data_IF_033947324626
#
_entry.id   IF_033947324626
#
_cell.length_a   1.000
_cell.length_b   1.000
_cell.length_c   1.000
_cell.angle_alpha   90.00
_cell.angle_beta   90.00
_cell.angle_gamma   90.00
#
_symmetry.space_group_name_H-M   'P 1'
#
loop_
_entity.id
_entity.type
_entity.pdbx_description
1 polymer ?
#
# COMPACT_ATOMS: atom_id res chain seq x y z
N UNK A 1 51.18 31.72 -40.04
CA UNK A 1 50.33 31.91 -38.34
C UNK A 1 49.10 31.71 -38.53
N UNK A 2 48.74 30.08 -38.91
CA UNK A 2 47.42 29.64 -38.74
C UNK A 2 47.29 28.31 -38.45
N UNK A 3 48.19 27.61 -38.46
CA UNK A 3 48.18 26.40 -37.92
C UNK A 3 48.16 25.47 -36.67
N UNK A 4 48.59 26.67 -35.53
CA UNK A 4 48.42 26.42 -34.26
C UNK A 4 46.82 26.60 -33.77
N UNK A 5 46.17 27.39 -34.42
CA UNK A 5 44.64 28.18 -33.87
C UNK A 5 43.65 26.50 -34.54
N UNK A 6 43.90 25.62 -35.70
CA UNK A 6 43.10 24.82 -36.57
C UNK A 6 43.94 23.27 -35.36
N UNK A 7 44.84 23.54 -34.69
CA UNK A 7 45.22 22.18 -33.60
C UNK A 7 44.42 22.57 -32.70
N UNK A 8 44.29 23.65 -32.03
CA UNK A 8 43.87 22.97 -30.45
C UNK A 8 42.18 23.69 -30.43
N UNK A 9 41.62 23.69 -31.85
CA UNK A 9 40.27 23.61 -32.10
C UNK A 9 39.76 21.99 -32.18
N UNK A 10 40.59 21.69 -32.82
CA UNK A 10 40.45 19.81 -32.73
C UNK A 10 40.89 19.39 -31.52
N UNK A 11 41.78 19.58 -30.57
CA UNK A 11 42.21 19.39 -29.70
C UNK A 11 40.78 19.75 -28.41
N UNK A 12 40.37 20.85 -28.59
CA UNK A 12 39.21 21.44 -27.52
C UNK A 12 37.69 20.28 -28.22
N UNK A 13 37.49 19.96 -29.64
CA UNK A 13 36.73 19.08 -30.22
C UNK A 13 37.11 17.83 -29.43
N UNK A 14 37.87 17.24 -29.14
CA UNK A 14 38.25 15.90 -28.61
C UNK A 14 38.02 15.79 -27.32
N UNK A 15 38.73 16.77 -26.47
CA UNK A 15 37.91 16.58 -25.15
C UNK A 15 36.62 17.69 -25.00
N UNK A 16 35.61 17.48 -25.72
CA UNK A 16 34.28 18.18 -25.78
C UNK A 16 33.67 16.73 -25.46
N UNK A 17 34.20 15.61 -26.91
CA UNK A 17 33.93 14.26 -26.72
C UNK A 17 33.95 13.13 -25.82
N UNK A 18 35.16 13.70 -24.92
CA UNK A 18 35.67 12.66 -23.85
C UNK A 18 34.93 12.96 -22.99
N UNK A 19 34.91 14.75 -22.42
CA UNK A 19 33.94 14.69 -21.53
C UNK A 19 31.94 14.46 -21.56
N UNK A 20 31.70 14.83 -22.78
CA UNK A 20 30.28 13.73 -23.15
C UNK A 20 29.90 12.20 -23.06
N UNK A 21 31.27 11.82 -23.25
CA UNK A 21 31.27 10.21 -23.10
C UNK A 21 31.47 10.18 -21.49
N UNK A 22 31.86 10.64 -20.96
CA UNK A 22 32.18 10.77 -19.12
C UNK A 22 31.16 10.90 -18.51
N UNK A 23 30.24 12.44 -19.01
CA UNK A 23 29.08 12.73 -18.51
C UNK A 23 28.01 11.48 -18.66
N UNK A 24 27.90 10.97 -20.06
CA UNK A 24 26.99 10.20 -20.89
C UNK A 24 27.15 8.73 -19.62
N UNK A 25 28.47 8.16 -19.54
CA UNK A 25 28.39 7.13 -18.87
C UNK A 25 28.51 6.80 -17.13
N UNK A 26 28.63 8.29 -16.15
CA UNK A 26 28.44 8.57 -15.05
C UNK A 26 26.63 8.59 -15.28
N UNK A 27 25.94 9.51 -15.61
CA UNK A 27 24.48 9.62 -15.68
C UNK A 27 24.03 7.90 -15.95
N UNK A 28 24.25 7.43 -16.92
CA UNK A 28 24.15 6.12 -16.91
C UNK A 28 24.09 4.61 -15.59
N UNK A 29 25.26 5.28 -15.28
CA UNK A 29 25.14 4.54 -13.71
C UNK A 29 24.76 4.97 -12.63
N UNK A 30 24.36 6.76 -12.77
CA UNK A 30 23.42 6.89 -11.48
C UNK A 30 22.09 6.37 -11.68
N UNK A 31 21.59 6.22 -13.33
CA UNK A 31 20.24 5.81 -13.75
C UNK A 31 20.51 4.21 -13.08
N UNK A 32 21.18 3.20 -13.12
CA UNK A 32 21.20 2.00 -12.96
C UNK A 32 21.32 2.12 -11.31
N UNK A 33 21.86 2.66 -10.74
CA UNK A 33 21.67 2.65 -9.17
C UNK A 33 20.66 3.22 -8.77
N UNK A 34 19.97 3.88 -9.12
CA UNK A 34 18.34 4.49 -9.04
C UNK A 34 17.23 3.38 -9.02
N UNK A 35 17.51 2.52 -10.07
CA UNK A 35 16.85 2.03 -10.65
C UNK A 35 16.87 0.56 -9.44
N UNK A 36 17.96 0.28 -9.09
CA UNK A 36 18.24 -1.02 -8.14
C UNK A 36 17.94 -0.66 -6.72
N UNK A 37 17.88 0.55 -6.43
CA UNK A 37 17.80 1.12 -5.11
C UNK A 37 15.85 1.22 -5.08
N UNK A 38 15.26 1.43 -6.40
CA UNK A 38 13.84 1.12 -6.32
C UNK A 38 13.29 -0.30 -5.91
N UNK A 39 14.12 -1.07 -6.44
CA UNK A 39 13.64 -2.31 -6.69
C UNK A 39 13.74 -3.17 -5.45
N UNK A 40 14.85 -2.37 -4.79
CA UNK A 40 15.02 -3.27 -3.55
C UNK A 40 13.55 -3.19 -2.66
N UNK A 41 12.88 -1.87 -2.57
CA UNK A 41 12.23 -1.53 -1.24
C UNK A 41 11.16 -2.01 -1.64
N UNK A 42 10.94 -2.35 -3.14
CA UNK A 42 9.41 -2.53 -3.67
C UNK A 42 9.51 -4.24 -3.12
N UNK A 43 10.90 -5.46 -3.16
CA UNK A 43 11.04 -6.39 -2.59
C UNK A 43 10.99 -6.32 -1.08
N UNK A 44 11.25 -5.70 -0.53
CA UNK A 44 11.68 -5.60 1.22
C UNK A 44 10.41 -5.07 2.14
N UNK A 45 9.10 -4.96 0.99
CA UNK A 45 8.09 -4.28 2.25
C UNK A 45 7.12 -5.60 2.35
N UNK A 46 7.34 -6.73 2.78
CA UNK A 46 6.54 -7.91 2.70
C UNK A 46 6.80 -8.44 4.24
N UNK A 47 7.27 -7.81 5.07
CA UNK A 47 6.77 -8.92 6.11
C UNK A 47 5.84 -8.68 6.50
N UNK A 48 4.62 -9.69 6.16
CA UNK A 48 3.69 -10.12 6.64
C UNK A 48 3.77 -10.60 8.15
N UNK A 49 4.34 -9.83 9.27
CA UNK A 49 3.76 -10.45 10.72
C UNK A 49 2.86 -10.46 10.31
N UNK A 50 1.85 -11.47 10.71
CA UNK A 50 0.67 -12.10 11.07
C UNK A 50 0.27 -11.15 12.67
N UNK A 51 -0.44 -9.64 12.26
CA UNK A 51 -0.74 -9.15 13.95
C UNK A 51 -1.71 -10.33 14.28
N UNK A 52 -1.31 -11.01 15.31
CA UNK A 52 -2.29 -11.76 16.04
C UNK A 52 -3.02 -11.30 16.73
N UNK A 53 -4.48 -11.10 16.43
CA UNK A 53 -5.43 -10.09 17.46
C UNK A 53 -6.21 -11.44 18.02
N UNK A 54 -6.14 -12.12 19.17
CA UNK A 54 -6.95 -13.24 19.73
C UNK A 54 -8.27 -13.00 19.88
N UNK A 55 -8.58 -11.60 19.98
CA UNK A 55 -9.99 -11.07 20.50
C UNK A 55 -10.43 -9.85 19.58
N UNK A 56 -11.29 -9.42 19.70
CA UNK A 56 -12.05 -7.88 19.70
C UNK A 56 -12.78 -7.55 20.50
N UNK A 57 -12.56 -6.26 20.74
CA UNK A 57 -13.32 -6.10 21.93
C UNK A 57 -14.35 -4.76 21.26
N UNK A 58 -15.19 -4.88 21.18
CA UNK A 58 -16.16 -3.93 20.14
C UNK A 58 -17.26 -3.24 21.12
N UNK A 59 -17.38 -1.77 21.43
CA UNK A 59 -17.96 -0.86 21.97
C UNK A 59 -19.18 -0.38 20.83
N UNK A 60 -20.22 0.02 21.45
CA UNK A 60 -21.08 0.82 20.60
C UNK A 60 -22.24 0.61 20.60
N UNK A 61 -23.73 0.35 19.71
CA UNK A 61 -24.80 1.00 19.50
C UNK A 61 -25.40 -0.41 18.67
N UNK A 62 -26.35 -0.49 18.50
CA UNK A 62 -27.19 -1.34 17.60
C UNK A 62 -26.57 -1.45 16.23
N UNK A 63 -25.71 -0.40 15.75
CA UNK A 63 -24.87 -1.12 14.57
C UNK A 63 -23.90 -1.66 14.75
N UNK A 64 -23.18 -1.87 16.08
CA UNK A 64 -22.26 -3.22 16.22
C UNK A 64 -22.27 -4.25 17.12
N UNK A 65 -23.76 -3.84 17.50
CA UNK A 65 -24.71 -5.14 18.94
C UNK A 65 -24.67 -6.80 17.87
N UNK A 66 -24.13 -7.54 18.30
CA UNK A 66 -24.12 -9.12 17.58
C UNK A 66 -25.10 -9.73 18.21
N UNK A 67 -25.74 -9.37 19.78
CA UNK A 67 -26.40 -10.30 20.46
C UNK A 67 -26.72 -9.66 21.86
N UNK A 68 -25.79 -8.36 22.33
CA UNK A 68 -25.86 -7.99 23.99
C UNK A 68 -27.11 -7.41 24.63
N UNK A 69 -27.61 -6.29 23.34
CA UNK A 69 -29.13 -6.16 23.94
C UNK A 69 -30.41 -7.56 23.84
N UNK A 70 -29.79 -8.35 22.68
CA UNK A 70 -31.04 -9.60 22.41
C UNK A 70 -30.83 -10.24 23.97
N UNK A 71 -29.88 -10.74 24.49
CA UNK A 71 -29.26 -11.41 25.47
C UNK A 71 -29.40 -10.78 27.30
N UNK A 72 -29.40 -9.41 27.14
CA UNK A 72 -29.67 -8.93 28.56
C UNK A 72 -31.14 -8.34 28.47
N UNK A 73 -31.95 -7.70 28.14
CA UNK A 73 -32.91 -6.98 27.95
C UNK A 73 -34.03 -7.08 27.09
N UNK A 74 -33.87 -7.57 25.52
CA UNK A 74 -34.72 -7.68 24.56
C UNK A 74 -34.64 -7.87 23.02
N UNK A 75 -35.06 -8.89 22.52
CA UNK A 75 -34.58 -8.88 21.44
C UNK A 75 -34.94 -8.18 20.26
N UNK A 76 -34.60 -7.69 19.18
CA UNK A 76 -34.95 -6.90 17.96
C UNK A 76 -36.24 -7.95 16.95
N UNK A 77 -37.40 -7.29 17.17
CA UNK A 77 -38.43 -7.48 16.37
C UNK A 77 -38.52 -8.05 14.81
N UNK A 78 -39.03 -8.78 13.71
CA UNK A 78 -39.10 -8.90 12.45
C UNK A 78 -38.67 -7.06 11.93
N UNK A 79 -38.24 -6.49 11.21
CA UNK A 79 -37.67 -7.41 9.90
C UNK A 79 -36.41 -8.21 10.09
N UNK A 80 -35.93 -7.71 11.30
CA UNK A 80 -34.17 -8.24 11.60
C UNK A 80 -34.15 -9.57 11.13
N UNK A 81 -32.76 -9.90 10.78
CA UNK A 81 -32.48 -10.97 10.50
C UNK A 81 -33.21 -12.25 9.11
N UNK A 82 -34.04 -10.97 8.66
CA UNK A 82 -35.19 -12.18 7.40
C UNK A 82 -34.61 -11.97 6.22
N UNK A 83 -33.77 -11.43 6.35
CA UNK A 83 -33.18 -12.20 4.58
C UNK A 83 -31.71 -12.43 4.18
N UNK A 84 -30.84 -12.02 5.57
CA UNK A 84 -29.56 -12.96 5.34
C UNK A 84 -29.40 -14.45 6.01
N UNK A 85 -30.03 -14.03 7.54
CA UNK A 85 -29.72 -14.89 8.28
C UNK A 85 -31.05 -16.26 8.49
N UNK A 86 -31.97 -15.37 7.71
CA UNK A 86 -33.81 -16.03 7.40
C UNK A 86 -34.47 -16.59 8.86
N UNK A 87 -34.09 -15.62 9.91
CA UNK A 87 -34.49 -16.00 11.96
C UNK A 87 -33.62 -14.79 11.96
N UNK A 88 -34.34 -14.47 12.92
CA UNK A 88 -33.79 -12.96 13.99
C UNK A 88 -32.43 -13.83 14.90
N UNK A 89 -31.49 -12.97 14.59
CA UNK A 89 -29.91 -13.24 15.09
C UNK A 89 -29.67 -12.27 16.07
N UNK A 90 -30.56 -12.04 16.93
CA UNK A 90 -30.59 -10.64 17.82
C UNK A 90 -29.61 -9.79 17.35
N UNK A 91 -29.62 -9.05 16.37
CA UNK A 91 -29.41 -7.94 15.69
C UNK A 91 -30.23 -7.01 15.24
N UNK A 92 -29.74 -5.43 15.03
CA UNK A 92 -30.59 -4.82 14.32
C UNK A 92 -30.38 -4.75 13.05
N UNK A 93 -30.16 -5.92 12.00
CA UNK A 93 -29.91 -5.94 10.50
C UNK A 93 -30.50 -6.88 10.12
N UNK A 94 -30.96 -6.90 8.83
CA UNK A 94 -31.10 -8.06 7.86
C UNK A 94 -29.49 -9.21 8.21
N UNK A 95 -28.90 -9.07 8.23
CA UNK A 95 -27.63 -9.41 7.86
C UNK A 95 -26.40 -9.12 8.20
N UNK A 96 -25.10 -9.22 8.24
CA UNK A 96 -24.21 -9.37 9.15
C UNK A 96 -23.95 -7.89 9.53
N UNK A 97 -23.20 -6.96 10.36
CA UNK A 97 -22.33 -6.04 10.75
C UNK A 97 -21.58 -5.83 10.54
N UNK A 98 -20.73 -4.49 9.99
CA UNK A 98 -19.38 -4.15 9.89
C UNK A 98 -18.65 -4.72 10.82
N UNK A 99 -18.74 -5.16 12.06
CA UNK A 99 -17.54 -5.94 13.17
C UNK A 99 -17.34 -7.94 12.08
N UNK A 100 -18.93 -8.40 11.68
CA UNK A 100 -18.43 -9.34 11.44
C UNK A 100 -17.15 -9.08 10.09
N UNK A 101 -16.90 -8.36 9.56
CA UNK A 101 -15.64 -8.40 8.32
C UNK A 101 -14.57 -7.86 8.37
N UNK A 102 -14.28 -7.66 10.07
CA UNK A 102 -13.15 -7.37 10.98
C UNK A 102 -12.49 -8.09 11.68
N UNK A 103 -13.31 -9.27 12.04
CA UNK A 103 -12.81 -10.46 12.79
C UNK A 103 -12.41 -11.91 12.35
N UNK A 104 -12.11 -11.80 10.94
CA UNK A 104 -12.18 -12.60 9.86
C UNK A 104 -10.34 -12.62 9.43
#
# INVERSE_FOLDING_TARGET
MAINNTFEEEEAEANNYSCRVETLTCVSFFVVLLSISTATIVIGSSSNSECNFPAIFNFGDSNSDTGGLAASLLPPTPPYGDTYFHRPEGRFSNGRLVIDFIGN
#
